data_IF_542114980103
#
_entry.id   IF_542114980103
#
_cell.length_a   1.000
_cell.length_b   1.000
_cell.length_c   1.000
_cell.angle_alpha   90.00
_cell.angle_beta   90.00
_cell.angle_gamma   90.00
#
_symmetry.space_group_name_H-M   'P 1'
#
loop_
_entity.id
_entity.type
_entity.pdbx_description
1 polymer ?
#
# COMPACT_ATOMS: atom_id res chain seq x y z
N UNK A 1 -17.17 -29.60 2.93
CA UNK A 1 -16.53 -28.63 3.30
C UNK A 1 -15.80 -27.53 3.24
N UNK A 2 -16.78 -26.44 2.64
CA UNK A 2 -15.62 -25.48 1.74
C UNK A 2 -14.56 -25.03 1.98
N UNK A 3 -13.62 -25.67 1.66
CA UNK A 3 -12.59 -24.22 2.16
C UNK A 3 -12.26 -23.00 1.56
N UNK A 4 -12.54 -22.33 2.39
CA UNK A 4 -12.27 -20.27 1.48
C UNK A 4 -10.60 -20.52 0.99
N UNK A 5 -10.41 -19.76 -0.14
CA UNK A 5 -9.20 -19.57 -0.75
C UNK A 5 -8.72 -19.01 0.51
N UNK A 6 -7.33 -19.25 0.60
CA UNK A 6 -6.17 -18.46 1.70
C UNK A 6 -6.00 -17.22 0.83
N UNK A 7 -6.64 -16.04 0.82
CA UNK A 7 -5.73 -14.94 0.28
C UNK A 7 -4.83 -14.13 0.39
N UNK A 8 -3.39 -14.66 -0.26
CA UNK A 8 -2.07 -14.34 0.15
C UNK A 8 -2.37 -12.80 0.22
N UNK A 9 -1.95 -11.66 1.38
CA UNK A 9 -2.02 -10.54 1.19
C UNK A 9 -0.66 -9.94 1.62
N UNK A 10 0.43 -9.13 0.85
CA UNK A 10 1.58 -8.76 1.10
C UNK A 10 1.74 -7.45 2.07
N UNK A 11 2.02 -7.57 3.22
CA UNK A 11 2.62 -6.23 4.06
C UNK A 11 4.19 -5.88 3.65
N UNK A 12 3.94 -4.37 4.61
CA UNK A 12 4.97 -3.81 4.21
C UNK A 12 5.03 -2.72 5.72
N UNK A 13 5.73 -2.43 5.91
CA UNK A 13 6.15 -1.03 6.94
C UNK A 13 6.56 0.25 6.55
N UNK A 14 5.32 1.18 6.90
CA UNK A 14 6.28 2.44 6.66
C UNK A 14 7.62 2.87 7.31
N UNK A 15 8.64 3.66 6.80
CA UNK A 15 10.02 3.65 7.07
C UNK A 15 10.20 5.24 6.80
N UNK A 16 9.22 5.88 6.13
CA UNK A 16 9.16 7.06 5.63
C UNK A 16 7.76 7.56 5.19
N UNK A 17 7.44 9.57 6.25
CA UNK A 17 6.51 10.20 5.38
C UNK A 17 7.07 11.31 5.04
N UNK A 18 6.99 11.68 3.83
CA UNK A 18 7.46 12.85 3.23
C UNK A 18 6.54 13.33 2.17
N UNK A 19 5.57 15.08 2.56
CA UNK A 19 5.07 15.53 1.18
C UNK A 19 3.96 14.65 0.40
N UNK A 20 3.13 13.56 1.10
CA UNK A 20 1.82 12.74 0.76
C UNK A 20 2.69 11.62 -0.30
N UNK A 21 4.26 11.43 0.33
CA UNK A 21 4.84 10.22 -0.38
C UNK A 21 5.17 9.43 0.97
N UNK A 22 4.76 8.00 0.82
CA UNK A 22 5.63 7.29 1.91
C UNK A 22 6.34 5.95 1.02
N UNK A 23 7.63 5.79 2.09
CA UNK A 23 8.71 4.83 1.91
C UNK A 23 7.75 3.48 2.36
N UNK A 24 8.56 2.14 1.82
CA UNK A 24 7.85 1.25 2.57
C UNK A 24 8.86 0.20 2.48
N UNK A 25 8.92 -0.50 3.59
CA UNK A 25 9.98 -1.93 3.57
C UNK A 25 8.97 -3.03 3.19
N UNK A 26 9.41 -4.01 2.17
CA UNK A 26 8.57 -4.94 2.23
C UNK A 26 8.18 -5.30 1.02
N UNK A 27 7.06 -5.43 0.81
CA UNK A 27 5.88 -6.01 -0.84
C UNK A 27 6.82 -6.53 -1.78
N UNK A 28 7.78 -7.77 -1.46
CA UNK A 28 8.43 -8.06 -3.00
C UNK A 28 7.58 -8.25 -4.17
N UNK A 29 6.89 -8.69 -4.14
CA UNK A 29 5.69 -8.69 -4.98
C UNK A 29 4.87 -7.54 -5.82
N UNK A 30 4.57 -6.18 -5.21
CA UNK A 30 4.44 -4.92 -5.44
C UNK A 30 4.48 -4.86 -7.19
N UNK A 31 3.70 -4.14 -7.74
CA UNK A 31 3.98 -3.34 -8.86
C UNK A 31 3.08 -1.85 -9.39
N UNK A 32 4.27 -1.65 -10.14
CA UNK A 32 3.56 0.07 -10.35
C UNK A 32 1.92 0.14 -10.85
N UNK A 33 1.52 1.04 -9.94
CA UNK A 33 -0.20 1.48 -10.44
C UNK A 33 -0.92 0.75 -9.32
N UNK A 34 0.00 -0.26 -7.85
CA UNK A 34 -0.95 -1.36 -7.48
C UNK A 34 -1.29 -0.27 -6.18
N UNK A 35 -2.24 -0.79 -6.34
CA UNK A 35 -3.36 0.08 -4.52
C UNK A 35 -2.62 -0.89 -3.47
N UNK A 36 -2.76 0.11 -2.23
CA UNK A 36 -2.42 -0.23 -0.93
C UNK A 36 -2.64 0.38 -0.22
N UNK A 37 -3.59 -0.07 1.01
CA UNK A 37 -4.36 0.46 2.49
C UNK A 37 -2.92 1.07 3.63
N UNK A 38 -2.52 2.18 4.05
CA UNK A 38 -1.85 2.37 5.11
C UNK A 38 -2.68 2.43 6.12
N UNK A 39 -3.10 1.66 6.81
CA UNK A 39 -4.31 1.93 8.12
C UNK A 39 -5.17 3.15 8.33
N UNK A 40 -5.75 3.09 8.98
CA UNK A 40 -7.12 4.36 9.52
C UNK A 40 -7.58 4.17 8.12
N UNK A 41 -7.84 3.49 6.98
CA UNK A 41 -8.90 3.81 6.17
C UNK A 41 -8.05 4.59 5.09
N UNK A 42 -7.08 4.96 5.09
CA UNK A 42 -6.40 5.45 4.21
C UNK A 42 -5.63 4.52 3.19
N UNK A 43 -5.56 4.96 1.93
CA UNK A 43 -5.30 4.20 0.36
C UNK A 43 -4.31 5.29 -0.15
N UNK A 44 -3.66 4.64 -0.93
CA UNK A 44 -2.69 4.75 -1.70
C UNK A 44 -1.83 4.02 -2.69
N UNK A 45 -1.08 4.23 -3.35
CA UNK A 45 -0.91 3.41 -4.89
C UNK A 45 1.21 3.86 -5.15
N UNK A 46 1.16 2.60 -5.52
CA UNK A 46 2.84 2.35 -5.54
C UNK A 46 3.35 3.27 -6.96
N UNK A 47 4.44 3.82 -6.27
CA UNK A 47 5.17 4.95 -8.12
C UNK A 47 6.17 4.43 -8.43
N UNK A 48 7.06 3.70 -7.38
CA UNK A 48 8.49 3.42 -7.46
C UNK A 48 9.04 2.36 -6.48
N UNK A 49 9.32 1.44 -7.06
CA UNK A 49 10.03 0.25 -6.38
C UNK A 49 11.18 -0.41 -6.64
N UNK A 50 12.18 -0.83 -5.90
CA UNK A 50 13.10 -1.92 -6.02
C UNK A 50 13.29 -3.02 -4.88
N UNK A 51 14.22 -4.01 -5.06
CA UNK A 51 14.79 -5.26 -4.42
C UNK A 51 14.07 -4.88 -2.91
N UNK A 52 14.17 -4.01 -2.29
CA UNK A 52 13.91 -3.79 -0.79
C UNK A 52 13.07 -3.26 -0.38
N UNK A 53 12.53 -1.73 -0.89
CA UNK A 53 11.92 -0.81 -0.83
C UNK A 53 10.98 -0.48 -2.36
N UNK A 54 9.69 0.40 -1.72
CA UNK A 54 9.04 0.57 -2.39
C UNK A 54 8.24 2.02 -2.47
N UNK A 55 8.12 2.71 -2.73
CA UNK A 55 7.38 4.29 -2.99
C UNK A 55 6.09 4.15 -3.04
N UNK A 56 4.95 4.94 -2.40
CA UNK A 56 3.87 5.07 -2.70
C UNK A 56 2.98 6.64 -2.41
N UNK A 57 2.24 6.92 -3.27
CA UNK A 57 1.59 8.46 -2.95
C UNK A 57 0.41 7.84 -2.10
N UNK A 58 0.10 8.89 -1.23
CA UNK A 58 -1.02 8.95 -0.28
C UNK A 58 -2.21 9.78 -0.27
N UNK A 59 -3.26 8.94 -0.56
CA UNK A 59 -4.73 9.54 -0.71
C UNK A 59 -5.17 10.04 0.39
N UNK A 60 -5.14 10.99 0.75
CA UNK A 60 -5.92 11.55 1.80
C UNK A 60 -4.96 12.34 2.54
N UNK A 61 -5.43 12.16 4.11
CA UNK A 61 -4.40 12.95 5.37
C UNK A 61 -2.80 12.18 5.87
N UNK A 62 -2.06 12.60 5.10
CA UNK A 62 -0.55 12.28 5.27
C UNK A 62 -0.32 12.43 7.00
N UNK A 63 -0.90 13.26 7.68
CA UNK A 63 -0.56 13.57 8.92
C UNK A 63 -1.21 12.11 9.85
N UNK A 64 -2.00 10.93 9.55
CA UNK A 64 -2.56 10.05 10.26
C UNK A 64 -1.27 8.93 10.79
N UNK A 65 -0.43 9.27 9.16
CA UNK A 65 0.33 8.16 8.86
C UNK A 65 1.56 8.16 9.85
N UNK A 66 2.10 7.17 10.36
CA UNK A 66 3.60 7.17 11.12
C UNK A 66 4.19 6.21 10.97
N UNK A 67 5.64 6.71 11.12
CA UNK A 67 6.91 5.44 10.95
C UNK A 67 6.35 4.13 11.40
N UNK A 68 6.23 2.84 10.93
CA UNK A 68 6.02 1.70 11.71
C UNK A 68 4.64 1.10 11.07
N UNK A 69 4.19 2.38 11.06
CA UNK A 69 2.71 1.51 10.54
C UNK A 69 2.67 0.56 9.13
N UNK A 70 1.81 -0.54 9.81
CA UNK A 70 1.33 -1.54 8.82
C UNK A 70 0.93 -0.77 7.32
N UNK A 71 1.61 -1.35 6.43
CA UNK A 71 0.87 -1.17 4.66
C UNK A 71 0.29 -2.71 4.41
N UNK A 72 -0.47 -2.51 3.61
CA UNK A 72 -1.05 -3.81 3.15
C UNK A 72 -1.40 -3.68 1.45
N UNK A 73 -0.89 -4.60 0.23
CA UNK A 73 -1.48 -4.81 -0.76
C UNK A 73 -2.70 -5.09 -1.02
N UNK A 74 -2.91 -4.59 -1.67
CA UNK A 74 -4.79 -4.53 -2.04
C UNK A 74 -4.40 -5.02 -3.43
N UNK A 75 -5.08 -6.66 -3.69
CA UNK A 75 -4.90 -7.24 -5.09
C UNK A 75 -5.81 -6.80 -6.09
N UNK A 76 -6.27 -5.54 -6.48
CA UNK A 76 -6.78 -4.82 -7.07
C UNK A 76 -6.04 -3.42 -7.45
N UNK A 77 -6.25 -2.93 -9.31
CA UNK A 77 -5.56 -1.95 -9.34
C UNK A 77 -6.63 -1.03 -9.18
N UNK A 78 -5.83 0.23 -9.38
CA UNK A 78 -6.87 1.65 -8.66
C UNK A 78 -8.52 1.46 -9.98
N UNK A 79 -9.50 1.44 -8.86
CA UNK A 79 -10.69 1.61 -10.15
C UNK A 79 -11.56 3.00 -9.80
N UNK A 80 -12.30 3.94 -10.50
CA UNK A 80 -12.53 4.67 -10.43
C UNK A 80 -14.01 4.70 -10.67
N UNK A 81 -15.48 4.34 -9.89
CA UNK A 81 -16.59 4.03 -10.66
C UNK A 81 -16.87 5.42 -11.94
N UNK A 82 -17.33 5.03 -12.69
CA UNK A 82 -17.99 6.53 -13.99
C UNK A 82 -19.89 5.92 -14.13
N UNK A 83 -20.23 7.23 -13.98
CA UNK A 83 -21.96 7.16 -14.34
C UNK A 83 -22.30 8.56 -15.05
#
# INVERSE_FOLDING_TARGET
MRIAPVEVKETGIVEEVKRGIIKISGLPNCFYGQLIEIGWGLKGMIIEFNQYTASGIVFGDEYKIKVGDMVTSQGGLLEVPVG
#
